data_IF_225803298169
#
_entry.id   IF_225803298169
#
_cell.length_a   1.000
_cell.length_b   1.000
_cell.length_c   1.000
_cell.angle_alpha   90.00
_cell.angle_beta   90.00
_cell.angle_gamma   90.00
#
_symmetry.space_group_name_H-M   'P 1'
#
loop_
_entity.id
_entity.type
_entity.pdbx_description
1 polymer ?
#
# COMPACT_ATOMS: atom_id res chain seq x y z
N UNK A 1 -36.19 34.82 -46.38
CA UNK A 1 -35.65 33.53 -45.96
C UNK A 1 -34.72 33.46 -44.49
N UNK A 2 -35.36 33.67 -43.41
CA UNK A 2 -34.41 33.49 -42.07
C UNK A 2 -35.41 32.44 -41.30
N UNK A 3 -36.21 31.99 -41.29
CA UNK A 3 -36.24 31.00 -40.21
C UNK A 3 -35.65 29.51 -39.71
N UNK A 4 -34.80 29.18 -40.88
CA UNK A 4 -34.36 27.88 -40.98
C UNK A 4 -32.97 27.92 -39.97
N UNK A 5 -32.18 28.95 -39.14
CA UNK A 5 -30.69 28.99 -38.84
C UNK A 5 -31.08 29.05 -37.67
N UNK A 6 -32.47 30.13 -36.92
CA UNK A 6 -33.31 29.89 -35.57
C UNK A 6 -33.68 27.75 -35.11
N UNK A 7 -34.59 27.41 -35.99
CA UNK A 7 -35.39 26.15 -35.94
C UNK A 7 -34.20 25.58 -35.80
N UNK A 8 -32.26 25.17 -36.58
CA UNK A 8 -31.24 24.53 -36.28
C UNK A 8 -30.74 24.63 -35.24
N UNK A 9 -30.74 25.91 -34.45
CA UNK A 9 -30.25 25.95 -33.24
C UNK A 9 -30.98 25.38 -32.36
N UNK A 10 -32.60 25.74 -31.97
CA UNK A 10 -33.13 25.23 -31.02
C UNK A 10 -33.32 23.78 -31.14
N UNK A 11 -33.15 23.07 -32.37
CA UNK A 11 -33.11 21.11 -32.68
C UNK A 11 -31.19 21.05 -31.98
N UNK A 12 -30.22 21.33 -32.30
CA UNK A 12 -29.03 21.43 -31.34
C UNK A 12 -29.21 21.98 -30.08
N UNK A 13 -29.77 22.59 -30.09
CA UNK A 13 -29.50 22.81 -28.02
C UNK A 13 -30.69 21.93 -27.45
N UNK A 14 -31.42 21.16 -27.83
CA UNK A 14 -32.21 20.34 -27.65
C UNK A 14 -31.25 18.88 -27.65
N UNK A 15 -30.85 18.52 -28.57
CA UNK A 15 -29.76 17.36 -28.55
C UNK A 15 -28.56 17.71 -27.37
N UNK A 16 -28.31 18.55 -27.19
CA UNK A 16 -27.35 18.91 -26.40
C UNK A 16 -27.81 18.82 -24.87
N UNK A 17 -29.11 19.48 -24.58
CA UNK A 17 -29.04 18.90 -23.64
C UNK A 17 -29.91 17.70 -22.94
N UNK A 18 -30.44 17.44 -23.72
CA UNK A 18 -30.77 15.71 -24.43
C UNK A 18 -29.39 14.89 -24.28
N UNK A 19 -28.40 14.86 -24.20
CA UNK A 19 -27.07 14.05 -24.04
C UNK A 19 -26.38 14.77 -22.91
N UNK A 20 -26.73 15.68 -22.40
CA UNK A 20 -26.10 16.54 -21.02
C UNK A 20 -26.36 16.58 -19.63
N UNK A 21 -27.67 16.20 -19.95
CA UNK A 21 -29.08 15.51 -18.96
C UNK A 21 -28.55 14.03 -18.60
N UNK A 22 -28.37 13.29 -19.42
CA UNK A 22 -28.12 12.14 -18.45
C UNK A 22 -26.59 11.76 -18.38
N UNK A 23 -25.82 12.49 -18.82
CA UNK A 23 -24.64 12.16 -18.61
C UNK A 23 -24.26 13.25 -17.23
N UNK A 24 -25.04 14.50 -16.63
CA UNK A 24 -24.96 14.79 -15.93
C UNK A 24 -25.81 13.96 -14.11
N UNK A 25 -26.47 13.49 -14.74
CA UNK A 25 -27.38 12.78 -13.70
C UNK A 25 -26.62 11.70 -13.34
N UNK A 26 -25.75 10.94 -14.45
CA UNK A 26 -24.96 9.84 -14.15
C UNK A 26 -23.84 10.08 -13.36
N UNK A 27 -23.17 11.50 -13.91
CA UNK A 27 -22.49 12.14 -12.77
C UNK A 27 -22.05 12.27 -11.30
N UNK A 28 -23.67 12.74 -11.46
CA UNK A 28 -24.45 13.59 -10.21
C UNK A 28 -24.80 12.16 -8.99
N UNK A 29 -25.27 11.10 -9.29
CA UNK A 29 -25.16 9.35 -9.04
C UNK A 29 -23.74 9.08 -8.46
N UNK A 30 -23.07 8.84 -10.22
CA UNK A 30 -21.42 8.64 -9.08
C UNK A 30 -20.79 9.24 -8.06
N UNK A 31 -21.54 10.92 -8.08
CA UNK A 31 -20.98 11.70 -7.00
C UNK A 31 -21.35 11.05 -5.27
N UNK A 32 -22.93 10.66 -5.89
CA UNK A 32 -23.39 10.12 -4.72
C UNK A 32 -23.12 9.32 -3.61
N UNK A 33 -22.70 8.31 -4.54
CA UNK A 33 -22.32 7.03 -4.37
C UNK A 33 -20.90 7.18 -3.88
N UNK A 34 -19.89 8.12 -3.73
CA UNK A 34 -18.77 8.76 -2.78
C UNK A 34 -18.85 8.35 -1.55
N UNK A 35 -17.69 7.64 -1.03
CA UNK A 35 -17.81 7.32 0.65
C UNK A 35 -17.69 8.79 1.23
N UNK A 36 -18.78 8.91 2.69
CA UNK A 36 -18.35 10.01 3.65
C UNK A 36 -16.71 9.75 4.19
N UNK A 37 -16.06 10.50 4.05
CA UNK A 37 -14.81 10.72 5.03
C UNK A 37 -14.44 11.56 5.81
N UNK A 38 -15.80 12.47 5.89
CA UNK A 38 -15.30 13.26 7.02
C UNK A 38 -15.82 12.54 8.32
N UNK A 39 -16.59 11.33 8.60
CA UNK A 39 -16.35 10.51 9.81
C UNK A 39 -14.92 10.29 9.77
N UNK A 40 -14.23 9.92 9.15
CA UNK A 40 -12.64 9.48 9.42
C UNK A 40 -12.17 10.60 10.39
N UNK A 41 -12.63 11.76 10.67
CA UNK A 41 -12.04 12.93 11.14
C UNK A 41 -12.13 12.27 12.67
N UNK A 42 -13.26 11.81 13.33
CA UNK A 42 -13.16 11.51 14.81
C UNK A 42 -13.10 9.42 14.96
N UNK A 43 -14.03 9.03 13.88
CA UNK A 43 -13.87 7.48 13.81
C UNK A 43 -13.01 7.00 13.19
N UNK A 44 -12.32 5.73 13.61
CA UNK A 44 -11.38 4.80 12.83
C UNK A 44 -12.32 3.86 12.24
N UNK A 45 -12.22 3.34 11.01
CA UNK A 45 -12.27 2.39 10.23
C UNK A 45 -12.17 1.01 11.06
N UNK A 46 -13.46 0.35 10.40
CA UNK A 46 -13.47 -1.39 11.29
C UNK A 46 -13.05 -2.36 10.00
N UNK A 47 -13.26 -1.92 9.02
CA UNK A 47 -12.85 -2.75 7.74
C UNK A 47 -12.21 -1.91 6.41
N UNK A 48 -11.69 -2.41 5.37
CA UNK A 48 -10.98 -1.46 4.39
C UNK A 48 -10.86 -2.34 3.21
N UNK A 49 -10.84 -1.32 2.32
CA UNK A 49 -11.18 -2.50 0.71
C UNK A 49 -10.09 -3.18 0.65
N UNK A 50 -9.01 -2.88 1.05
CA UNK A 50 -7.86 -3.59 0.76
C UNK A 50 -7.82 -4.71 1.73
N UNK A 51 -8.56 -4.58 3.01
CA UNK A 51 -8.28 -6.20 3.76
C UNK A 51 -9.56 -7.06 3.07
N UNK A 52 -10.15 -6.50 3.05
CA UNK A 52 -11.60 -6.93 2.33
C UNK A 52 -11.04 -7.72 0.85
N UNK A 53 -10.46 -7.05 0.01
CA UNK A 53 -9.59 -7.27 -1.41
C UNK A 53 -8.40 -8.88 -0.81
N UNK A 54 -8.18 -8.64 0.24
CA UNK A 54 -6.68 -10.18 0.58
C UNK A 54 -7.83 -10.75 1.57
N UNK A 55 -8.55 -11.06 1.54
CA UNK A 55 -9.17 -11.91 2.03
C UNK A 55 -10.16 -12.45 0.71
N UNK A 56 -10.28 -12.02 -0.08
CA UNK A 56 -11.29 -12.77 -1.34
C UNK A 56 -10.13 -13.68 -1.70
N UNK A 57 -8.92 -12.23 -2.24
CA UNK A 57 -7.60 -13.45 -2.67
C UNK A 57 -7.58 -14.73 -1.71
N UNK A 58 -8.12 -15.14 -0.60
CA UNK A 58 -6.81 -15.81 -0.04
C UNK A 58 -7.74 -17.10 -0.77
N UNK A 59 -8.30 -17.62 -1.58
CA UNK A 59 -9.33 -18.48 -1.50
C UNK A 59 -9.18 -19.81 -0.68
N UNK A 60 -9.27 -19.17 0.42
CA UNK A 60 -10.19 -20.80 1.50
C UNK A 60 -8.34 -21.48 2.20
N UNK A 61 -7.29 -20.46 1.92
CA UNK A 61 -6.24 -20.17 2.71
C UNK A 61 -6.61 -19.36 4.20
N UNK A 62 -6.38 -19.59 5.28
CA UNK A 62 -6.12 -19.34 6.51
C UNK A 62 -5.46 -18.30 7.13
N UNK A 63 -5.31 -17.06 5.98
CA UNK A 63 -4.74 -16.13 6.63
C UNK A 63 -4.94 -15.35 7.44
N UNK A 64 -4.15 -15.08 8.71
CA UNK A 64 -4.65 -14.83 9.97
C UNK A 64 -4.48 -13.15 9.98
N UNK A 65 -5.91 -12.30 9.70
CA UNK A 65 -5.49 -11.08 9.92
C UNK A 65 -4.92 -10.34 11.47
N UNK A 66 -3.74 -10.16 11.13
CA UNK A 66 -3.28 -9.54 12.69
C UNK A 66 -3.39 -7.84 12.20
N UNK A 67 -4.40 -7.11 12.66
CA UNK A 67 -4.72 -5.51 12.91
C UNK A 67 -4.95 -5.10 14.13
N UNK A 68 -3.69 -4.25 14.66
CA UNK A 68 -4.02 -3.61 15.94
C UNK A 68 -3.77 -1.87 15.97
N UNK A 69 -4.89 -1.40 15.93
CA UNK A 69 -5.43 0.45 16.13
C UNK A 69 -4.35 0.75 16.71
N UNK A 70 -3.10 2.12 16.84
CA UNK A 70 -3.14 3.00 17.48
C UNK A 70 -2.93 4.57 17.28
N UNK A 71 -3.34 5.29 18.49
CA UNK A 71 -3.26 6.69 17.63
C UNK A 71 -1.93 7.25 17.33
N UNK A 72 -1.67 8.62 16.80
CA UNK A 72 -0.10 8.53 15.94
C UNK A 72 0.31 9.17 17.09
N UNK A 73 -0.05 9.29 18.19
CA UNK A 73 0.87 9.75 19.65
C UNK A 73 1.63 8.33 20.30
N UNK A 74 1.58 7.42 19.80
CA UNK A 74 1.51 6.03 20.16
C UNK A 74 2.38 5.68 18.70
N UNK A 75 2.60 5.72 18.22
CA UNK A 75 3.55 5.62 17.06
C UNK A 75 5.07 6.15 17.25
N UNK A 76 6.34 5.78 17.09
CA UNK A 76 8.13 6.60 17.08
C UNK A 76 7.77 7.42 16.16
N UNK A 77 7.92 8.19 16.55
CA UNK A 77 8.54 9.70 15.75
C UNK A 77 9.26 9.31 14.49
N UNK A 78 10.24 8.20 14.43
CA UNK A 78 11.31 7.78 13.48
C UNK A 78 10.18 7.01 12.50
N UNK A 79 9.36 6.24 12.42
CA UNK A 79 8.25 5.66 11.89
C UNK A 79 7.60 6.74 10.78
N UNK A 80 7.15 7.36 11.98
CA UNK A 80 6.23 8.98 11.37
C UNK A 80 6.77 9.43 10.23
N UNK A 81 9.02 10.13 10.26
CA UNK A 81 9.53 10.41 9.72
C UNK A 81 9.96 9.34 8.52
N UNK A 82 10.18 8.51 8.65
CA UNK A 82 10.64 7.49 7.92
C UNK A 82 9.71 7.32 6.83
N UNK A 83 8.04 6.71 7.06
CA UNK A 83 7.41 6.47 6.22
C UNK A 83 7.29 7.58 5.47
N UNK A 84 7.08 9.44 5.75
CA UNK A 84 6.82 10.09 5.26
C UNK A 84 8.22 10.32 4.16
N UNK A 85 9.72 10.37 4.57
CA UNK A 85 10.71 10.48 3.68
C UNK A 85 11.02 8.95 2.56
N UNK A 86 10.24 7.93 3.02
CA UNK A 86 9.93 6.71 1.97
C UNK A 86 9.08 6.75 0.56
N UNK A 87 7.59 7.02 1.41
CA UNK A 87 6.47 7.36 0.67
C UNK A 87 6.80 8.53 -0.41
N UNK A 88 6.41 9.92 0.85
CA UNK A 88 6.06 10.65 0.53
C UNK A 88 6.84 12.42 0.93
N UNK A 89 7.94 12.56 0.61
CA UNK A 89 8.78 13.52 1.15
C UNK A 89 8.27 14.78 1.43
N UNK A 90 7.47 15.28 0.35
CA UNK A 90 6.37 16.52 0.17
C UNK A 90 5.08 16.46 0.85
N UNK A 91 4.92 15.18 1.80
CA UNK A 91 3.45 15.27 2.31
C UNK A 91 2.90 16.35 3.16
N UNK A 92 3.58 16.94 3.63
CA UNK A 92 2.85 18.30 4.79
C UNK A 92 3.10 19.41 3.55
N UNK A 93 3.57 19.33 2.58
CA UNK A 93 3.37 20.95 1.76
C UNK A 93 2.50 20.61 0.50
N UNK A 94 2.06 19.65 0.10
CA UNK A 94 0.85 19.33 -0.57
C UNK A 94 -0.46 19.23 -0.31
N UNK A 95 -1.42 19.67 -0.90
CA UNK A 95 -2.75 18.63 -0.86
C UNK A 95 -3.25 17.60 -1.66
N UNK A 96 -2.71 16.52 -0.85
CA UNK A 96 -2.94 14.95 -1.63
C UNK A 96 -2.44 14.86 -3.32
N UNK A 97 -1.75 15.77 -3.89
CA UNK A 97 -0.78 15.65 -5.27
C UNK A 97 0.88 16.20 -5.37
N UNK A 98 1.60 15.71 -5.56
CA UNK A 98 2.71 15.81 -5.67
C UNK A 98 2.73 16.15 -6.66
N UNK A 99 2.56 17.57 -6.93
CA UNK A 99 2.76 18.15 -8.93
C UNK A 99 4.70 17.67 -9.29
N UNK A 100 5.33 18.34 -8.33
CA UNK A 100 6.38 18.74 -8.56
C UNK A 100 7.29 16.70 -8.67
N UNK A 101 6.95 16.25 -7.63
CA UNK A 101 7.06 15.04 -7.88
C UNK A 101 6.33 13.90 -8.82
N UNK A 102 5.88 14.42 -9.27
CA UNK A 102 4.70 13.46 -10.38
C UNK A 102 5.56 14.14 -12.10
N UNK A 103 6.32 14.94 -12.06
CA UNK A 103 6.82 15.76 -12.94
C UNK A 103 8.31 14.97 -12.87
N UNK A 104 9.17 15.14 -12.04
CA UNK A 104 10.41 13.98 -12.05
C UNK A 104 10.24 12.97 -11.90
N UNK A 105 8.88 12.30 -11.71
CA UNK A 105 8.86 10.48 -11.96
C UNK A 105 8.35 10.52 -13.16
N UNK A 106 7.81 11.51 -13.95
CA UNK A 106 7.40 11.61 -15.35
C UNK A 106 8.82 11.91 -16.17
N UNK A 107 9.57 12.39 -15.69
CA UNK A 107 10.54 12.77 -16.52
C UNK A 107 11.64 11.56 -16.49
N UNK A 108 11.73 10.67 -15.39
CA UNK A 108 12.95 9.85 -15.10
C UNK A 108 12.33 8.60 -15.55
N UNK A 109 10.78 8.61 -15.77
CA UNK A 109 10.44 7.07 -16.64
C UNK A 109 10.25 6.97 -18.01
N UNK A 110 10.70 8.54 -18.47
CA UNK A 110 10.79 8.72 -19.93
C UNK A 110 12.08 8.54 -19.87
N UNK A 111 13.18 9.24 -19.52
CA UNK A 111 14.40 8.58 -19.65
C UNK A 111 15.11 7.36 -19.41
N UNK A 112 14.33 6.55 -18.44
CA UNK A 112 14.14 5.05 -18.56
C UNK A 112 14.11 4.42 -19.11
N UNK A 113 13.09 4.63 -20.26
CA UNK A 113 11.88 4.17 -21.15
C UNK A 113 10.90 2.76 -20.37
N UNK A 114 11.14 2.76 -19.46
CA UNK A 114 10.36 2.02 -18.56
C UNK A 114 9.51 2.24 -17.09
N UNK A 115 8.51 2.47 -16.64
CA UNK A 115 7.78 2.70 -15.13
C UNK A 115 8.42 2.35 -14.47
N UNK A 116 9.28 2.96 -13.78
CA UNK A 116 10.47 2.39 -12.51
C UNK A 116 9.77 3.27 -11.68
N UNK A 117 9.49 4.17 -11.97
CA UNK A 117 9.44 5.67 -10.38
C UNK A 117 7.75 5.52 -10.42
N UNK A 118 7.30 5.24 -9.16
CA UNK A 118 5.61 5.42 -8.74
C UNK A 118 5.74 7.41 -8.38
N UNK A 119 4.36 7.91 -8.53
CA UNK A 119 4.34 9.45 -7.89
C UNK A 119 3.04 9.12 -7.34
N UNK A 120 2.98 8.09 -6.42
CA UNK A 120 1.54 8.27 -5.61
C UNK A 120 1.82 8.92 -4.27
N UNK A 121 0.88 9.79 -4.08
CA UNK A 121 1.60 10.59 -2.35
C UNK A 121 0.81 9.52 -1.52
N UNK A 122 0.97 8.95 0.01
CA UNK A 122 0.29 9.16 1.26
C UNK A 122 -1.06 9.09 0.99
N UNK A 123 -1.36 10.25 0.58
CA UNK A 123 -3.60 10.22 0.40
C UNK A 123 -3.89 9.35 -0.75
N UNK A 124 -3.26 9.37 -1.44
CA UNK A 124 -3.78 8.74 -2.62
C UNK A 124 -3.95 7.41 -2.70
N UNK A 125 -2.77 6.82 -1.65
CA UNK A 125 -2.85 5.70 -1.32
C UNK A 125 -3.51 5.06 -0.21
N UNK A 126 -3.32 5.99 0.86
CA UNK A 126 -5.19 5.95 1.62
C UNK A 126 -6.23 5.42 1.11
N UNK A 127 -6.68 6.58 0.03
CA UNK A 127 -7.91 6.67 -0.51
C UNK A 127 -7.91 5.13 -1.33
N UNK A 128 -6.95 4.93 -1.83
CA UNK A 128 -6.87 3.53 -2.48
C UNK A 128 -7.31 2.53 -1.16
N UNK A 129 -6.45 2.26 -0.10
CA UNK A 129 -6.76 1.29 0.49
C UNK A 129 -7.86 0.91 1.38
N UNK A 130 -8.28 2.31 1.60
CA UNK A 130 -9.91 2.36 2.57
C UNK A 130 -11.26 1.85 1.59
N UNK A 131 -10.68 2.43 0.34
CA UNK A 131 -12.33 2.97 -0.54
C UNK A 131 -12.39 1.60 -1.98
N UNK A 132 -11.03 1.71 -2.32
CA UNK A 132 -10.82 1.15 -3.99
C UNK A 132 -10.20 -0.30 -3.66
N UNK A 133 -10.83 -1.14 -4.87
CA UNK A 133 -10.67 -2.39 -5.20
C UNK A 133 -8.88 -2.38 -5.68
N UNK A 134 -8.31 -3.65 -5.85
CA UNK A 134 -6.90 -3.41 -6.71
C UNK A 134 -7.16 -3.50 -8.04
N UNK A 135 -8.34 -3.57 -8.88
CA UNK A 135 -8.30 -3.07 -10.76
C UNK A 135 -7.59 -2.20 -11.12
N UNK A 136 -7.16 -2.34 -12.03
CA UNK A 136 -6.53 -0.97 -12.52
C UNK A 136 -7.11 -0.46 -13.68
N UNK A 137 -7.89 0.58 -13.64
CA UNK A 137 -8.43 0.85 -14.79
C UNK A 137 -8.30 2.48 -14.66
N UNK A 138 -8.58 4.08 -15.44
CA UNK A 138 -8.55 5.01 -15.36
C UNK A 138 -9.49 5.27 -14.84
N UNK A 139 -10.93 4.48 -14.62
CA UNK A 139 -11.80 5.41 -13.79
C UNK A 139 -11.73 5.02 -12.51
N UNK A 140 -11.00 4.14 -11.84
CA UNK A 140 -10.65 3.38 -10.99
C UNK A 140 -9.41 4.53 -10.40
N UNK A 141 -8.42 5.20 -10.71
CA UNK A 141 -7.60 6.26 -10.82
C UNK A 141 -8.49 7.56 -10.42
N UNK A 142 -9.69 7.67 -11.27
CA UNK A 142 -10.54 8.88 -11.50
C UNK A 142 -11.28 9.08 -10.13
N UNK A 143 -11.71 7.97 -9.50
CA UNK A 143 -12.07 7.39 -8.07
C UNK A 143 -11.01 8.28 -6.64
N UNK A 144 -10.15 7.47 -7.10
CA UNK A 144 -8.74 8.04 -6.28
C UNK A 144 -8.24 9.08 -6.21
N UNK A 145 -8.56 10.14 -7.22
CA UNK A 145 -8.52 11.07 -7.43
C UNK A 145 -9.76 12.23 -6.47
N UNK A 146 -10.75 11.89 -6.68
CA UNK A 146 -11.82 12.77 -5.89
C UNK A 146 -11.69 12.60 -4.18
N UNK A 147 -11.38 11.13 -3.84
CA UNK A 147 -10.98 10.63 -2.66
C UNK A 147 -10.28 11.31 -1.90
N UNK A 148 -9.45 11.29 -2.87
CA UNK A 148 -7.81 11.80 -2.11
C UNK A 148 -8.08 13.66 -2.12
N UNK A 149 -8.35 14.43 -2.79
CA UNK A 149 -9.52 15.53 -2.55
C UNK A 149 -10.18 15.55 -1.48
N UNK A 150 -11.73 14.67 -1.53
CA UNK A 150 -11.83 14.86 -0.08
C UNK A 150 -11.51 14.33 0.98
N UNK A 151 -10.69 13.67 0.93
CA UNK A 151 -9.56 13.84 2.33
C UNK A 151 -8.64 14.56 2.73
N UNK A 152 -8.50 15.29 1.51
CA UNK A 152 -7.59 16.36 2.46
C UNK A 152 -8.10 17.29 2.87
N UNK A 153 -9.70 17.76 2.11
CA UNK A 153 -9.72 18.75 2.62
C UNK A 153 -10.76 18.82 4.01
N UNK A 154 -11.17 17.55 4.22
CA UNK A 154 -11.71 17.09 5.74
C UNK A 154 -11.14 16.63 7.17
N UNK A 155 -9.70 16.17 6.28
CA UNK A 155 -9.12 15.94 7.84
C UNK A 155 -7.21 16.51 7.74
N UNK A 156 -7.03 16.72 8.73
CA UNK A 156 -5.82 17.22 8.67
C UNK A 156 -4.53 16.62 8.77
N UNK A 157 -3.57 16.95 8.59
CA UNK A 157 -2.47 15.83 7.88
C UNK A 157 -1.94 14.92 9.16
N UNK A 158 -2.32 14.93 10.28
CA UNK A 158 -1.37 13.97 11.22
C UNK A 158 -2.32 13.28 10.89
N UNK A 159 -4.18 13.03 11.02
CA UNK A 159 -5.21 12.51 10.89
C UNK A 159 -4.91 11.57 10.08
N UNK A 160 -4.61 11.95 8.54
CA UNK A 160 -4.16 11.05 7.16
C UNK A 160 -3.34 10.27 7.37
N UNK A 161 -2.13 11.19 7.97
CA UNK A 161 -0.84 9.78 8.36
C UNK A 161 -1.51 8.88 9.15
N UNK A 162 -2.13 9.21 11.02
CA UNK A 162 -2.75 8.35 11.62
C UNK A 162 -3.63 6.86 10.64
N UNK A 163 -4.28 7.19 10.08
CA UNK A 163 -5.54 6.17 9.23
C UNK A 163 -4.40 5.36 8.35
N UNK A 164 -3.30 6.08 7.73
CA UNK A 164 -2.55 5.55 6.72
C UNK A 164 -1.51 4.32 7.80
N UNK A 165 -0.88 4.86 8.10
CA UNK A 165 0.36 4.16 9.03
C UNK A 165 -0.85 2.86 9.84
N UNK A 166 -2.58 3.31 10.06
CA UNK A 166 -2.90 2.07 10.85
C UNK A 166 -3.74 1.07 9.77
N UNK A 167 -3.59 1.78 8.50
CA UNK A 167 -4.40 1.20 7.56
C UNK A 167 -3.25 0.34 6.88
N UNK A 168 -2.46 0.68 6.19
CA UNK A 168 -1.26 0.23 5.39
C UNK A 168 -1.16 -1.32 5.35
N UNK A 169 -0.86 -2.49 4.11
CA UNK A 169 -0.33 -3.69 4.58
C UNK A 169 1.22 -3.75 4.94
N UNK A 170 1.88 -4.32 5.71
CA UNK A 170 2.95 -4.51 6.34
C UNK A 170 3.48 -5.53 5.85
N UNK A 171 2.84 -7.10 5.30
CA UNK A 171 3.02 -8.29 5.29
C UNK A 171 2.29 -8.86 5.22
N UNK A 172 1.98 -10.43 4.61
CA UNK A 172 0.92 -11.26 4.35
C UNK A 172 -0.06 -10.81 5.67
N UNK A 173 -1.39 -10.28 5.65
CA UNK A 173 -2.08 -10.15 6.64
C UNK A 173 -1.95 -9.72 7.95
N UNK A 174 -0.94 -8.73 7.66
CA UNK A 174 -0.37 -7.62 8.76
C UNK A 174 -0.87 -6.18 8.01
N UNK A 175 -1.88 -5.62 9.43
CA UNK A 175 -2.16 -4.12 8.92
C UNK A 175 -1.62 -3.52 10.34
N UNK A 176 -1.76 -2.24 9.78
CA UNK A 176 -0.99 -1.19 10.86
C UNK A 176 0.12 -1.14 11.56
N UNK A 177 0.80 -0.18 11.59
CA UNK A 177 2.44 0.49 12.24
C UNK A 177 2.87 -0.90 13.75
N UNK A 178 1.18 -1.08 14.62
CA UNK A 178 1.59 -1.30 15.87
C UNK A 178 1.69 -3.43 15.75
N UNK A 179 0.87 -4.01 14.42
CA UNK A 179 0.95 -5.05 14.28
C UNK A 179 2.26 -5.39 13.62
N UNK A 180 3.02 -4.82 12.60
CA UNK A 180 3.88 -5.02 11.87
C UNK A 180 5.28 -4.35 12.87
N UNK A 181 5.25 -3.52 14.01
CA UNK A 181 6.26 -3.26 14.74
C UNK A 181 6.60 -5.06 15.68
N UNK A 182 4.75 -5.20 15.97
CA UNK A 182 5.37 -6.69 16.93
C UNK A 182 5.48 -7.67 15.95
N UNK A 183 5.30 -7.72 14.74
CA UNK A 183 5.81 -9.21 13.97
C UNK A 183 6.70 -9.25 13.74
N UNK A 184 7.42 -8.28 13.51
CA UNK A 184 8.94 -8.08 12.70
C UNK A 184 10.04 -7.45 13.96
N UNK A 185 9.96 -6.90 14.79
CA UNK A 185 10.65 -6.45 15.73
C UNK A 185 9.99 -6.93 17.16
N UNK A 186 9.02 -7.55 17.40
CA UNK A 186 8.31 -8.31 19.01
C UNK A 186 8.71 -7.00 19.60
N UNK A 187 8.12 -6.01 19.66
CA UNK A 187 7.97 -4.30 20.48
C UNK A 187 6.62 -3.73 19.86
N UNK A 188 6.42 -2.89 20.60
CA UNK A 188 5.25 -1.85 20.23
C UNK A 188 5.71 -0.48 19.68
N UNK A 189 5.00 -0.43 18.29
CA UNK A 189 5.35 1.02 17.41
C UNK A 189 6.34 1.75 18.21
N UNK A 190 5.95 2.36 19.00
CA UNK A 190 6.79 3.43 20.08
C UNK A 190 7.91 3.45 20.29
N UNK A 191 8.50 1.52 20.39
CA UNK A 191 9.48 1.43 20.53
C UNK A 191 10.68 1.32 19.48
N UNK A 192 10.31 1.76 18.52
CA UNK A 192 11.09 1.50 17.07
C UNK A 192 12.06 2.87 17.06
N UNK A 193 13.28 2.04 17.00
CA UNK A 193 14.61 3.09 16.55
C UNK A 193 14.09 3.69 15.00
N UNK A 194 15.38 4.15 14.72
CA UNK A 194 15.44 4.86 13.56
C UNK A 194 16.23 3.93 12.72
N UNK A 195 16.45 2.73 12.79
CA UNK A 195 17.01 2.07 11.33
C UNK A 195 15.48 1.25 11.35
N UNK A 196 14.93 0.61 12.92
CA UNK A 196 13.79 -0.37 12.67
C UNK A 196 12.82 -0.04 11.59
N UNK A 197 12.49 1.83 11.53
CA UNK A 197 11.88 2.44 11.60
C UNK A 197 11.91 2.98 9.91
N UNK A 198 13.21 2.64 9.45
CA UNK A 198 13.47 3.03 8.03
C UNK A 198 13.67 1.43 7.65
N UNK A 199 13.82 0.38 7.91
CA UNK A 199 13.56 -0.80 7.48
C UNK A 199 11.58 -1.15 7.27
N UNK A 200 11.48 -0.59 8.27
CA UNK A 200 9.77 -1.08 7.74
C UNK A 200 9.17 -0.14 6.67
N UNK A 201 9.83 1.21 6.76
CA UNK A 201 9.18 2.13 5.53
C UNK A 201 10.10 1.58 4.41
N UNK A 202 11.11 0.90 4.59
CA UNK A 202 11.56 0.24 2.92
C UNK A 202 11.04 -0.81 2.41
N UNK A 203 10.20 -1.48 2.88
CA UNK A 203 8.83 -2.75 2.17
C UNK A 203 7.93 -2.44 1.70
N UNK A 204 7.27 -1.20 2.47
CA UNK A 204 5.83 -0.80 2.01
C UNK A 204 5.72 -0.80 0.50
N UNK A 205 6.43 0.02 -0.64
CA UNK A 205 6.33 -0.84 -1.94
C UNK A 205 6.11 -2.00 -1.93
N UNK A 206 6.42 -3.26 -1.63
CA UNK A 206 5.95 -4.24 -1.78
C UNK A 206 6.00 -5.23 -0.57
N UNK A 207 5.22 -4.75 0.20
CA UNK A 207 5.11 -5.61 1.44
C UNK A 207 4.76 -6.94 1.69
N UNK A 208 4.05 -7.74 0.80
CA UNK A 208 4.12 -9.22 0.47
C UNK A 208 5.72 -9.69 -0.04
N UNK A 209 6.22 -8.93 -0.42
CA UNK A 209 7.57 -9.66 -1.06
C UNK A 209 8.66 -9.55 -0.53
N UNK A 210 8.59 -8.13 0.13
CA UNK A 210 9.84 -7.97 1.57
C UNK A 210 10.27 -8.10 2.79
N UNK A 211 10.83 -8.85 3.38
CA UNK A 211 10.77 -8.83 5.09
C UNK A 211 11.60 -8.12 5.19
N UNK A 212 11.77 -6.95 6.27
CA UNK A 212 12.58 -6.53 7.00
C UNK A 212 13.92 -6.86 7.24
N UNK A 213 13.39 -8.11 7.87
CA UNK A 213 14.78 -8.69 8.50
C UNK A 213 15.59 -9.73 7.25
N UNK A 214 14.88 -9.65 6.54
CA UNK A 214 15.09 -10.25 4.75
C UNK A 214 16.28 -9.40 4.07
N UNK A 215 17.22 -8.67 3.93
CA UNK A 215 18.17 -7.59 3.15
C UNK A 215 18.33 -8.40 2.29
N UNK A 216 17.99 -7.65 1.15
CA UNK A 216 18.62 -7.46 -0.11
C UNK A 216 19.05 -6.41 -0.54
N UNK A 217 20.26 -6.15 -1.48
CA UNK A 217 20.68 -5.21 -2.01
C UNK A 217 20.06 -4.00 -2.32
N UNK A 218 18.72 -3.75 -3.23
CA UNK A 218 18.01 -2.75 -3.00
C UNK A 218 17.32 -2.51 -2.07
N UNK A 219 16.62 -3.43 -1.24
CA UNK A 219 15.85 -3.03 0.12
C UNK A 219 16.71 -2.37 0.48
N UNK A 220 18.44 -2.40 1.20
CA UNK A 220 19.45 -2.09 1.86
C UNK A 220 19.40 -0.27 1.35
N UNK A 221 19.70 -0.37 0.14
CA UNK A 221 19.81 0.95 -0.62
C UNK A 221 18.73 2.03 -0.27
N UNK A 222 17.82 1.35 -0.37
CA UNK A 222 16.39 2.06 0.37
C UNK A 222 16.09 2.31 1.30
N UNK A 223 16.56 1.42 2.88
CA UNK A 223 16.75 1.80 3.97
C UNK A 223 17.84 2.97 3.94
N UNK A 224 18.72 2.65 3.67
CA UNK A 224 19.82 3.85 3.89
C UNK A 224 19.41 4.91 3.19
N UNK A 225 19.17 5.10 2.25
CA UNK A 225 18.48 6.48 1.69
C UNK A 225 17.26 7.17 2.59
N UNK A 226 16.55 6.29 3.72
CA UNK A 226 15.41 6.65 4.42
C UNK A 226 16.02 6.66 5.66
N UNK A 227 17.39 6.29 5.98
CA UNK A 227 17.63 6.54 7.86
C UNK A 227 18.52 7.43 7.27
N UNK A 228 19.48 7.84 6.51
CA UNK A 228 19.87 8.90 6.41
C UNK A 228 19.12 9.97 6.21
N UNK A 229 18.16 10.36 5.86
CA UNK A 229 16.99 11.05 5.93
C UNK A 229 16.74 11.72 7.04
N UNK A 230 15.92 10.70 8.03
CA UNK A 230 15.37 10.89 9.17
C UNK A 230 16.63 11.12 10.05
N UNK A 231 17.62 10.47 10.32
CA UNK A 231 19.25 10.73 11.08
C UNK A 231 19.26 12.25 11.11
N UNK A 232 19.46 13.05 9.69
CA UNK A 232 20.37 14.21 9.54
C UNK A 232 19.77 15.67 9.92
N UNK A 233 18.32 15.49 10.31
CA UNK A 233 17.70 16.02 11.03
C UNK A 233 17.10 17.38 9.33
N UNK A 234 16.16 17.11 9.38
CA UNK A 234 16.09 17.84 7.48
C UNK A 234 15.81 19.28 7.73
N UNK A 235 16.89 19.86 7.29
CA UNK A 235 16.05 21.21 6.41
C UNK A 235 16.02 21.03 4.74
N UNK A 236 16.78 20.00 4.06
CA UNK A 236 16.29 19.88 3.10
C UNK A 236 16.31 18.73 2.67
N UNK A 237 15.38 17.66 2.14
CA UNK A 237 15.45 16.25 1.24
C UNK A 237 16.99 16.41 0.54
N UNK A 238 17.64 15.14 0.50
CA UNK A 238 18.46 14.94 0.16
C UNK A 238 18.36 15.02 -1.23
N UNK A 239 18.78 16.03 -2.68
CA UNK A 239 18.74 15.79 -3.13
C UNK A 239 18.69 14.75 -4.03
N UNK A 240 17.44 14.28 -4.51
CA UNK A 240 17.71 12.67 -5.09
C UNK A 240 18.66 12.50 -6.41
N UNK A 241 19.95 12.26 -5.58
CA UNK A 241 20.96 11.45 -6.65
C UNK A 241 20.25 10.62 -7.51
N UNK A 242 20.59 10.47 -8.78
CA UNK A 242 20.08 9.83 -9.76
C UNK A 242 20.16 8.40 -9.35
N UNK A 243 19.12 7.64 -9.06
CA UNK A 243 19.15 6.32 -9.21
C UNK A 243 19.51 5.60 -10.18
N UNK A 244 20.65 5.23 -9.72
CA UNK A 244 21.98 4.51 -10.85
C UNK A 244 20.81 3.57 -11.81
N UNK A 245 21.45 3.56 -13.06
CA UNK A 245 20.68 2.85 -14.33
C UNK A 245 20.13 1.81 -13.92
N UNK A 246 19.34 1.39 -14.35
CA UNK A 246 18.18 -0.09 -14.22
C UNK A 246 18.81 -0.58 -13.18
N UNK A 247 17.54 -1.59 -12.14
CA UNK A 247 17.05 -2.46 -12.61
C UNK A 247 15.23 -2.56 -12.67
N UNK A 248 14.50 -3.55 -13.72
CA UNK A 248 13.21 -3.60 -13.76
C UNK A 248 12.23 -3.38 -12.57
N UNK A 249 11.22 -3.04 -12.00
CA UNK A 249 9.86 -3.58 -11.47
C UNK A 249 9.89 -4.70 -12.50
N UNK A 250 9.72 -6.35 -11.37
CA UNK A 250 9.44 -7.36 -11.82
C UNK A 250 7.91 -7.22 -12.20
N UNK A 251 7.88 -7.67 -13.73
CA UNK A 251 6.60 -7.79 -14.13
C UNK A 251 5.75 -8.39 -13.50
N UNK A 252 4.01 -7.56 -13.58
CA UNK A 252 3.22 -8.79 -12.47
C UNK A 252 3.27 -9.98 -13.34
N UNK A 253 3.23 -10.92 -13.12
CA UNK A 253 3.38 -12.14 -13.84
C UNK A 253 1.37 -11.96 -14.35
N UNK A 254 1.54 -11.84 -15.63
CA UNK A 254 0.26 -13.01 -16.29
C UNK A 254 0.81 -14.40 -15.87
N UNK A 255 -0.28 -14.64 -15.53
CA UNK A 255 -0.98 -16.07 -15.37
C UNK A 255 1.02 -17.20 -15.50
N UNK A 256 0.67 -17.70 -14.31
CA UNK A 256 1.18 -19.35 -14.75
C UNK A 256 0.10 -20.15 -13.87
N UNK A 257 -0.31 -20.69 -14.93
CA UNK A 257 -1.30 -21.84 -14.66
C UNK A 257 -0.55 -22.76 -14.14
N UNK A 258 -1.54 -23.95 -13.15
CA UNK A 258 -1.34 -24.75 -12.34
C UNK A 258 0.13 -25.56 -12.84
N UNK A 259 1.28 -25.57 -11.62
CA UNK A 259 1.89 -26.79 -11.35
C UNK A 259 1.38 -27.77 -10.21
N UNK A 260 0.49 -28.76 -10.24
CA UNK A 260 0.20 -29.81 -9.58
C UNK A 260 1.29 -30.89 -8.98
N UNK A 261 2.12 -30.18 -8.48
CA UNK A 261 3.25 -30.71 -8.10
C UNK A 261 3.91 -30.58 -5.94
N UNK A 262 2.59 -30.31 -5.62
CA UNK A 262 3.43 -30.29 -4.32
C UNK A 262 1.95 -30.61 -3.25
N UNK A 263 1.75 -32.05 -2.95
CA UNK A 263 1.11 -32.87 -2.37
C UNK A 263 1.56 -34.45 -2.46
N UNK A 264 2.59 -34.20 -1.56
CA UNK A 264 3.00 -35.49 -1.43
C UNK A 264 2.79 -35.58 0.25
N UNK A 265 2.50 -36.07 1.41
CA UNK A 265 2.88 -36.37 2.48
C UNK A 265 3.93 -36.80 2.57
N UNK A 266 5.11 -36.50 4.30
CA UNK A 266 5.98 -36.43 4.14
C UNK A 266 6.35 -38.17 4.36
N UNK A 267 7.32 -38.57 3.81
CA UNK A 267 7.44 -40.24 3.93
C UNK A 267 7.68 -40.49 5.80
N UNK A 268 7.55 -41.63 6.28
CA UNK A 268 7.70 -42.51 6.84
C UNK A 268 9.44 -42.43 7.33
N UNK A 269 10.28 -42.69 8.27
CA UNK A 269 12.16 -43.12 8.38
C UNK A 269 11.72 -44.42 8.36
N UNK A 270 12.42 -44.99 7.81
CA UNK A 270 12.52 -46.73 7.88
C UNK A 270 13.18 -47.28 9.13
N UNK A 271 12.64 -48.24 9.65
CA UNK A 271 12.93 -49.07 10.47
C UNK A 271 14.36 -49.38 10.88
N UNK A 272 15.13 -49.60 12.01
CA UNK A 272 16.42 -49.49 12.27
C UNK A 272 16.27 -50.73 13.03
N UNK A 273 16.75 -52.23 12.01
CA UNK A 273 17.31 -53.71 12.38
C UNK A 273 17.81 -53.75 14.00
N UNK A 274 17.64 -53.94 14.86
CA UNK A 274 18.01 -54.57 16.03
C UNK A 274 18.81 -55.92 15.85
N UNK A 275 20.07 -56.03 15.84
CA UNK A 275 20.77 -57.70 15.48
C UNK A 275 21.45 -57.71 16.78
N UNK A 276 20.55 -58.48 18.35
CA UNK A 276 21.26 -59.35 18.95
C UNK A 276 22.50 -59.39 19.60
N UNK A 277 22.45 -59.80 20.71
CA UNK A 277 23.59 -60.52 21.92
C UNK A 277 23.14 -60.33 23.51
N UNK A 278 23.11 -61.01 23.35
CA UNK A 278 23.03 -61.87 24.97
C UNK A 278 23.33 -61.24 26.13
N UNK A 279 23.06 -61.64 27.50
CA UNK A 279 23.32 -62.23 28.68
C UNK A 279 22.12 -62.20 29.88
N UNK A 280 22.19 -63.18 30.61
CA UNK A 280 21.21 -64.30 31.27
C UNK A 280 21.34 -63.62 32.87
N UNK A 281 19.80 -63.77 33.62
CA UNK A 281 19.66 -64.16 34.37
C UNK A 281 20.29 -63.92 35.55
N UNK A 282 20.07 -64.31 37.22
CA UNK A 282 18.30 -63.80 37.68
C UNK A 282 18.46 -63.69 38.99
N UNK A 283 17.08 -63.78 39.21
CA UNK A 283 16.70 -63.53 40.94
C UNK A 283 16.11 -62.29 42.20
N UNK A 284 14.83 -63.10 41.90
CA UNK A 284 13.88 -61.36 42.67
C UNK A 284 15.02 -61.54 44.82
N UNK A 285 14.41 -60.66 45.79
CA UNK A 285 13.11 -61.24 46.25
C UNK A 285 11.62 -60.75 46.29
#
# INVERSE_FOLDING_TARGET
MRKSTAQSRRVKALLIIGLCLPVGTLLFIWLLVMPDVTALRATNPTTTALMEARLSQAQGHKIKRQWMWVPLSRISPHLRQAVVAGEDASFFTHEGFDWEGIKDAALYNLEAGKLKRGGSTITQQLAKNLYLSSERSLLRKAREALITRSLEQHLPKERILELYLNVVEWGQGIYGAEAAARHHFKKSSRDLTADEAAWLAAILPSPRRYDPIRKTTSLTRRHDRIFKWITRGSSQPPQLEPAPKSEPRPEPDSERESDPELDQPPAEPPDQEQKGGYNESPTAP
#
